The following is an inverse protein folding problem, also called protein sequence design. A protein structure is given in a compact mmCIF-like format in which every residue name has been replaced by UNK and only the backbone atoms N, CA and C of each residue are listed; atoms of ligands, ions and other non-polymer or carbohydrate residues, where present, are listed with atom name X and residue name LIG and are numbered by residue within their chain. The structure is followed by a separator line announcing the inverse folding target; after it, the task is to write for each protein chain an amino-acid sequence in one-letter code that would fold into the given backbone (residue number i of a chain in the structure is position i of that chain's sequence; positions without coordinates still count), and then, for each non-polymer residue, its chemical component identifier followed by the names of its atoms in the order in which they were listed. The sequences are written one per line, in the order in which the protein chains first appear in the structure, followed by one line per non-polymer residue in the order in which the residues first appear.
data_IF_560124834753
#
_entry.id   IF_560124834753
#
_cell.length_a   1.000
_cell.length_b   1.000
_cell.length_c   1.000
_cell.angle_alpha   90.00
_cell.angle_beta   90.00
_cell.angle_gamma   90.00
#
_symmetry.space_group_name_H-M   'P 1'
#
loop_
_entity.id
_entity.type
_entity.pdbx_description
1 polymer ?
#
# COMPACT_ATOMS: atom_id res chain seq x y z
N UNK A 1 -27.93 81.26 15.10
CA UNK A 1 -27.10 82.52 15.20
C UNK A 1 -26.15 82.59 14.35
N UNK A 2 -26.05 83.51 13.52
CA UNK A 2 -25.35 84.28 12.38
C UNK A 2 -24.09 84.50 12.69
N UNK A 3 -22.48 84.52 12.72
CA UNK A 3 -21.43 84.84 12.80
C UNK A 3 -21.21 85.94 11.69
N UNK A 4 -21.01 87.08 11.81
CA UNK A 4 -20.62 88.10 10.90
C UNK A 4 -18.48 87.59 10.56
N UNK A 5 -18.51 87.72 9.65
CA UNK A 5 -16.61 87.88 9.06
C UNK A 5 -16.78 89.10 8.91
N UNK A 6 -15.63 89.49 9.00
CA UNK A 6 -15.46 90.84 8.72
C UNK A 6 -14.56 91.29 8.19
N UNK A 7 -13.77 92.10 6.77
CA UNK A 7 -12.74 92.14 5.99
C UNK A 7 -11.97 92.81 6.30
N UNK A 8 -11.00 92.57 6.99
CA UNK A 8 -9.63 93.45 7.42
C UNK A 8 -8.45 92.75 6.45
N UNK A 9 -8.42 93.19 4.98
CA UNK A 9 -7.01 92.59 4.40
C UNK A 9 -7.22 93.56 3.32
N UNK A 10 -6.30 94.56 3.72
CA UNK A 10 -5.77 95.55 2.71
C UNK A 10 -4.93 97.13 3.23
N UNK A 11 -3.93 96.62 4.16
CA UNK A 11 -3.09 97.96 4.11
C UNK A 11 -1.48 97.25 4.03
N UNK A 12 -0.82 97.49 2.66
CA UNK A 12 0.64 97.67 2.63
C UNK A 12 0.74 97.58 1.43
N UNK A 13 0.68 99.14 0.78
CA UNK A 13 0.93 99.51 -0.63
C UNK A 13 1.85 98.87 -1.19
N UNK A 14 3.16 98.68 -0.25
CA UNK A 14 4.81 98.44 -1.17
C UNK A 14 4.22 96.48 -1.27
N UNK A 15 3.38 95.59 -0.50
CA UNK A 15 3.75 94.23 -0.95
C UNK A 15 2.68 94.21 -2.16
N UNK A 16 2.22 95.29 -2.64
CA UNK A 16 1.25 94.66 -3.84
C UNK A 16 2.08 94.97 -5.25
N UNK A 17 2.97 96.11 -5.02
CA UNK A 17 4.41 96.05 -6.07
C UNK A 17 5.33 95.09 -6.56
N UNK A 18 5.62 94.34 -5.09
CA UNK A 18 6.17 92.94 -5.30
C UNK A 18 5.43 91.84 -5.94
N UNK A 19 4.52 91.22 -5.48
CA UNK A 19 3.49 91.00 -5.92
C UNK A 19 3.37 90.88 -7.65
N UNK A 20 2.76 91.93 -8.11
CA UNK A 20 3.02 92.89 -9.40
C UNK A 20 4.22 92.19 -10.01
N UNK A 21 5.61 92.65 -9.67
CA UNK A 21 6.66 92.57 -10.54
C UNK A 21 7.67 91.08 -10.98
N UNK A 22 6.79 90.28 -9.29
CA UNK A 22 7.20 88.57 -9.67
C UNK A 22 6.23 88.20 -10.64
N UNK A 23 5.24 88.37 -10.92
CA UNK A 23 4.42 88.77 -11.73
C UNK A 23 4.39 88.50 -13.34
N UNK A 24 5.13 89.88 -13.31
CA UNK A 24 5.54 90.16 -14.62
C UNK A 24 7.03 89.66 -14.80
N UNK A 25 7.68 89.14 -14.04
CA UNK A 25 8.90 88.25 -14.36
C UNK A 25 8.77 86.97 -14.67
N UNK A 26 7.48 86.31 -14.26
CA UNK A 26 7.35 84.97 -14.28
C UNK A 26 6.85 85.08 -15.98
N UNK A 27 6.19 86.11 -16.38
CA UNK A 27 5.72 86.48 -17.08
C UNK A 27 6.43 86.23 -18.50
N UNK A 28 7.63 87.12 -18.29
CA UNK A 28 8.23 87.24 -19.15
C UNK A 28 9.41 86.10 -19.66
N UNK A 29 9.51 85.08 -18.60
CA UNK A 29 9.77 84.20 -18.20
C UNK A 29 9.39 82.65 -19.20
N UNK A 30 7.95 83.15 -18.88
CA UNK A 30 7.09 82.20 -20.09
C UNK A 30 6.99 82.86 -21.60
N UNK A 31 7.53 83.80 -21.56
CA UNK A 31 6.83 84.61 -22.69
C UNK A 31 8.76 84.34 -23.67
N UNK A 32 9.91 84.30 -23.27
CA UNK A 32 10.99 84.17 -23.65
C UNK A 32 11.21 82.52 -24.18
N UNK A 33 10.37 81.29 -23.34
CA UNK A 33 10.78 80.13 -23.26
C UNK A 33 9.70 79.51 -24.69
N UNK A 34 8.52 80.49 -24.88
CA UNK A 34 7.92 80.30 -26.48
C UNK A 34 8.39 81.37 -27.46
N UNK A 35 9.07 82.05 -27.07
CA UNK A 35 9.77 82.34 -28.69
C UNK A 35 10.84 81.91 -28.83
N UNK A 36 12.24 81.35 -28.11
CA UNK A 36 13.49 80.83 -28.30
C UNK A 36 13.19 78.91 -28.84
N UNK A 37 11.92 78.99 -29.76
CA UNK A 37 11.48 77.82 -30.54
C UNK A 37 12.26 77.57 -31.46
N UNK A 38 13.48 77.87 -31.86
CA UNK A 38 14.34 77.65 -33.22
C UNK A 38 14.76 75.99 -33.35
N UNK A 39 14.53 75.14 -33.84
CA UNK A 39 14.71 73.86 -34.20
C UNK A 39 15.89 73.61 -34.04
N UNK A 40 16.22 72.42 -33.88
CA UNK A 40 17.48 71.23 -34.31
C UNK A 40 16.78 69.86 -33.68
N UNK A 41 17.36 69.08 -34.97
CA UNK A 41 17.39 68.15 -34.97
C UNK A 41 16.97 67.04 -33.75
N UNK A 42 15.78 66.31 -33.71
CA UNK A 42 15.57 65.04 -33.08
C UNK A 42 16.38 63.85 -33.15
N UNK A 43 17.50 63.80 -32.52
CA UNK A 43 18.05 62.67 -32.15
C UNK A 43 17.62 61.81 -31.14
N UNK A 44 16.33 61.11 -31.04
CA UNK A 44 15.70 60.58 -30.13
C UNK A 44 17.56 60.10 -29.18
N UNK A 45 17.43 60.56 -27.88
CA UNK A 45 18.72 60.20 -27.03
C UNK A 45 17.72 59.07 -26.42
N UNK A 46 17.55 57.93 -26.64
CA UNK A 46 16.99 56.99 -26.10
C UNK A 46 17.94 56.89 -24.40
N UNK A 47 17.60 57.12 -23.25
CA UNK A 47 18.19 56.80 -22.34
C UNK A 47 17.86 55.58 -21.76
N UNK A 48 19.19 55.24 -21.56
CA UNK A 48 18.98 53.58 -21.06
C UNK A 48 18.33 53.47 -19.98
N UNK A 49 17.07 53.18 -19.70
CA UNK A 49 16.57 52.31 -18.98
C UNK A 49 17.17 51.55 -18.09
N UNK A 50 17.76 51.62 -16.71
CA UNK A 50 18.62 50.92 -15.96
C UNK A 50 17.42 50.35 -15.18
N UNK A 51 17.11 48.92 -15.50
CA UNK A 51 16.01 47.98 -14.68
C UNK A 51 16.75 47.42 -14.00
N UNK A 52 16.91 47.56 -12.24
CA UNK A 52 17.65 46.52 -11.53
C UNK A 52 17.66 45.35 -11.74
N UNK A 53 18.40 44.16 -11.71
CA UNK A 53 18.27 43.18 -11.78
C UNK A 53 17.97 42.05 -10.51
N UNK A 54 17.35 41.48 -10.13
CA UNK A 54 16.66 41.13 -9.38
C UNK A 54 17.19 39.51 -9.59
N UNK A 55 17.70 38.81 -8.39
CA UNK A 55 18.07 37.67 -8.86
C UNK A 55 16.84 36.77 -8.21
N UNK A 56 16.22 36.19 -8.97
CA UNK A 56 14.96 35.32 -8.97
C UNK A 56 15.79 33.53 -9.24
N UNK A 57 15.31 32.49 -8.45
CA UNK A 57 15.18 31.81 -8.67
C UNK A 57 14.53 30.76 -9.94
N UNK A 58 14.89 30.37 -10.70
CA UNK A 58 14.27 30.09 -12.13
C UNK A 58 13.89 28.37 -11.46
N UNK A 59 12.57 28.09 -10.99
CA UNK A 59 12.26 26.75 -11.12
C UNK A 59 11.56 26.06 -12.07
N UNK A 60 12.30 24.98 -12.64
CA UNK A 60 11.68 24.08 -13.89
C UNK A 60 11.13 23.04 -13.31
N UNK A 61 9.45 23.49 -13.53
CA UNK A 61 8.19 22.42 -13.54
C UNK A 61 7.41 21.94 -14.27
N UNK A 62 7.74 20.35 -14.36
CA UNK A 62 6.57 19.76 -15.55
C UNK A 62 5.94 19.00 -14.85
N UNK A 63 4.71 19.32 -15.86
CA UNK A 63 3.29 19.19 -15.65
C UNK A 63 2.67 17.84 -16.32
N UNK A 64 2.65 16.88 -15.92
CA UNK A 64 1.96 15.58 -15.71
C UNK A 64 0.60 15.27 -15.27
N UNK A 65 -0.34 14.78 -16.07
CA UNK A 65 -1.36 14.31 -15.90
C UNK A 65 -1.77 12.77 -15.13
N UNK A 66 -2.13 13.02 -14.27
CA UNK A 66 -2.89 11.38 -13.63
C UNK A 66 -3.73 10.83 -13.21
N UNK A 67 -4.57 9.62 -13.15
CA UNK A 67 -5.19 9.25 -12.82
C UNK A 67 -4.96 8.94 -10.93
N UNK A 68 -5.87 8.60 -9.82
CA UNK A 68 -5.97 8.79 -8.83
C UNK A 68 -6.52 7.22 -8.52
N UNK A 69 -5.45 6.62 -7.82
CA UNK A 69 -6.10 5.22 -7.18
C UNK A 69 -5.94 5.26 -6.12
N UNK A 70 -6.46 4.71 -5.18
CA UNK A 70 -6.28 3.63 -3.60
C UNK A 70 -5.15 3.33 -3.80
N UNK A 71 -4.40 3.40 -2.72
CA UNK A 71 -3.12 2.97 -2.73
C UNK A 71 -3.12 1.19 -2.43
N UNK A 72 -3.59 0.96 -2.24
CA UNK A 72 -3.95 -0.67 -1.76
C UNK A 72 -5.82 -0.94 -1.92
N UNK A 73 -5.47 -2.12 -2.52
CA UNK A 73 -7.15 -2.47 -3.01
C UNK A 73 -6.87 -4.34 -3.47
N UNK A 74 -7.96 -4.67 -2.79
CA UNK A 74 -8.25 -6.11 -2.19
C UNK A 74 -9.11 -6.35 -3.83
N UNK A 75 -8.88 -7.37 -4.43
CA UNK A 75 -10.35 -8.03 -4.91
C UNK A 75 -10.20 -9.84 -5.26
N UNK A 76 -11.45 -10.28 -4.55
CA UNK A 76 -11.68 -11.42 -4.04
C UNK A 76 -12.01 -11.80 -4.93
N UNK A 77 -11.82 -12.91 -5.66
CA UNK A 77 -12.42 -13.69 -7.18
C UNK A 77 -13.12 -14.70 -6.48
N UNK A 78 -14.66 -15.22 -7.08
CA UNK A 78 -15.08 -16.90 -7.01
C UNK A 78 -13.56 -17.45 -7.24
N UNK A 79 -13.70 -18.88 -6.42
CA UNK A 79 -13.04 -19.86 -6.51
C UNK A 79 -13.55 -20.92 -6.49
N UNK A 80 -14.03 -21.58 -7.65
CA UNK A 80 -14.88 -22.82 -7.54
C UNK A 80 -14.12 -24.04 -6.87
N UNK A 81 -12.76 -24.17 -7.14
CA UNK A 81 -11.78 -25.28 -6.52
C UNK A 81 -11.86 -25.11 -4.72
N UNK A 82 -12.21 -24.05 -4.26
CA UNK A 82 -12.70 -23.66 -2.79
C UNK A 82 -13.77 -24.16 -2.48
N UNK A 83 -14.87 -23.99 -2.96
CA UNK A 83 -16.28 -24.24 -2.84
C UNK A 83 -17.61 -23.82 -4.01
N UNK A 84 -18.13 -24.70 -4.10
CA UNK A 84 -19.31 -24.13 -5.04
C UNK A 84 -20.30 -23.47 -4.46
N UNK A 85 -20.47 -22.62 -2.98
CA UNK A 85 -21.01 -21.80 -2.59
C UNK A 85 -20.20 -20.94 -1.72
N UNK A 86 -20.27 -19.39 -2.11
CA UNK A 86 -20.00 -18.43 -1.17
C UNK A 86 -20.89 -17.22 -0.30
N UNK A 87 -20.47 -17.15 0.66
CA UNK A 87 -21.36 -16.39 1.36
C UNK A 87 -20.87 -15.36 1.56
N UNK A 88 -20.77 -13.84 0.80
CA UNK A 88 -20.74 -12.74 1.42
C UNK A 88 -21.17 -12.00 2.75
N UNK A 89 -19.80 -12.13 3.49
CA UNK A 89 -20.06 -11.22 4.59
C UNK A 89 -19.93 -10.25 5.41
N UNK A 90 -19.72 -9.14 4.20
CA UNK A 90 -19.58 -7.63 4.61
C UNK A 90 -20.73 -7.23 3.13
N UNK A 91 -20.92 -6.01 3.75
CA UNK A 91 -21.73 -5.10 2.61
C UNK A 91 -21.03 -3.73 2.32
N UNK A 92 -21.28 -3.12 0.92
CA UNK A 92 -21.09 -2.08 0.02
C UNK A 92 -21.30 -1.11 1.13
N UNK A 93 -19.84 -0.01 1.44
CA UNK A 93 -19.41 0.94 2.45
C UNK A 93 -19.44 0.77 3.55
N UNK A 94 -19.20 -0.42 3.94
CA UNK A 94 -18.84 -0.96 5.18
C UNK A 94 -16.78 -0.81 5.07
N UNK A 95 -16.71 -0.09 6.17
CA UNK A 95 -15.09 -0.29 7.05
C UNK A 95 -14.52 -1.83 7.40
N UNK A 96 -13.34 -2.02 6.53
CA UNK A 96 -13.26 -3.43 7.31
C UNK A 96 -11.66 -3.35 7.61
N UNK A 97 -11.05 -4.29 8.62
CA UNK A 97 -9.84 -4.29 8.72
C UNK A 97 -8.82 -5.50 8.28
N UNK A 98 -7.66 -5.17 8.37
CA UNK A 98 -6.87 -6.64 8.09
C UNK A 98 -7.02 -7.63 9.23
N UNK A 99 -7.64 -9.31 8.69
CA UNK A 99 -7.93 -10.06 9.31
C UNK A 99 -9.61 -10.35 9.36
N UNK A 100 -10.17 -9.18 8.98
CA UNK A 100 -11.55 -9.06 8.74
C UNK A 100 -12.21 -10.29 7.82
N UNK A 101 -13.43 -11.19 8.33
CA UNK A 101 -13.69 -12.02 7.33
C UNK A 101 -15.09 -11.32 6.02
N UNK A 102 -14.50 -11.69 5.11
CA UNK A 102 -14.58 -10.78 3.68
C UNK A 102 -16.33 -12.29 2.91
N UNK A 103 -15.44 -12.96 3.27
CA UNK A 103 -16.45 -14.37 2.22
C UNK A 103 -16.19 -15.56 3.11
N UNK A 104 -16.94 -16.66 3.20
CA UNK A 104 -16.98 -17.81 4.08
C UNK A 104 -17.37 -18.67 2.59
N UNK A 105 -16.89 -19.84 2.08
CA UNK A 105 -16.80 -21.18 1.21
C UNK A 105 -17.89 -21.95 2.61
N UNK A 106 -18.20 -22.41 1.59
CA UNK A 106 -19.04 -24.23 2.92
C UNK A 106 -17.86 -25.03 2.77
N UNK A 107 -17.98 -24.54 4.21
CA UNK A 107 -16.52 -25.53 5.42
C UNK A 107 -16.47 -27.27 5.36
N UNK A 108 -18.11 -27.69 4.97
CA UNK A 108 -18.39 -28.79 5.44
C UNK A 108 -16.98 -29.70 5.17
N UNK A 109 -16.98 -29.83 3.68
CA UNK A 109 -16.20 -31.01 3.48
C UNK A 109 -15.03 -31.14 3.69
N UNK A 110 -14.36 -29.63 3.62
CA UNK A 110 -12.97 -29.39 4.49
C UNK A 110 -12.66 -29.56 5.87
N UNK A 111 -13.89 -29.16 6.79
CA UNK A 111 -13.63 -29.41 8.13
C UNK A 111 -13.65 -31.00 8.16
N UNK A 112 -14.81 -32.11 7.56
CA UNK A 112 -14.40 -33.58 7.47
C UNK A 112 -13.20 -34.26 7.40
N UNK A 113 -12.53 -33.85 6.02
CA UNK A 113 -11.18 -34.29 5.98
C UNK A 113 -10.46 -33.61 6.70
N UNK A 114 -10.38 -32.13 7.22
CA UNK A 114 -9.55 -32.13 8.81
C UNK A 114 -9.79 -32.97 10.05
N UNK A 115 -11.01 -33.22 10.61
CA UNK A 115 -11.43 -33.91 11.61
C UNK A 115 -10.80 -35.74 11.29
N UNK A 116 -10.67 -36.07 9.75
CA UNK A 116 -10.27 -37.76 9.90
C UNK A 116 -8.56 -37.46 9.50
N UNK A 117 -8.36 -36.02 9.08
CA UNK A 117 -6.93 -35.74 8.82
C UNK A 117 -6.36 -36.11 10.52
N UNK A 118 -6.93 -35.31 11.52
CA UNK A 118 -6.59 -35.08 13.14
C UNK A 118 -6.69 -36.57 13.45
N UNK A 119 -7.30 -37.10 13.41
CA UNK A 119 -7.73 -38.85 13.78
C UNK A 119 -6.45 -39.53 13.64
N UNK A 120 -6.37 -39.47 12.53
CA UNK A 120 -5.12 -40.41 12.08
C UNK A 120 -4.08 -40.25 12.43
N UNK A 121 -3.41 -38.69 12.31
CA UNK A 121 -2.50 -38.13 12.94
C UNK A 121 -2.20 -38.23 14.67
N UNK A 122 -3.42 -38.57 15.55
CA UNK A 122 -3.42 -39.03 17.07
C UNK A 122 -3.12 -40.40 17.14
N UNK A 123 -3.41 -41.46 16.01
CA UNK A 123 -3.65 -42.54 15.49
C UNK A 123 -1.99 -43.09 15.44
N UNK A 124 -1.40 -42.29 14.72
CA UNK A 124 -0.17 -42.30 14.44
C UNK A 124 0.80 -42.29 15.83
N UNK A 125 0.29 -41.15 16.36
CA UNK A 125 1.46 -40.73 17.60
C UNK A 125 0.89 -42.03 18.95
N UNK A 126 -0.29 -42.48 19.04
CA UNK A 126 -0.38 -43.00 20.14
C UNK A 126 0.35 -44.39 19.48
N UNK A 127 0.05 -44.70 17.94
CA UNK A 127 0.73 -46.32 17.97
C UNK A 127 2.32 -46.39 17.99
N UNK A 128 3.01 -45.19 17.66
CA UNK A 128 4.31 -45.08 18.09
C UNK A 128 4.72 -44.76 19.93
N UNK A 129 3.62 -44.05 20.42
CA UNK A 129 4.10 -44.12 21.88
C UNK A 129 4.16 -45.22 22.31
N UNK A 130 3.00 -46.31 22.15
CA UNK A 130 2.70 -47.70 22.85
C UNK A 130 3.91 -47.63 22.27
N UNK A 131 4.45 -48.36 20.74
CA UNK A 131 5.79 -49.25 20.50
C UNK A 131 6.72 -48.81 21.26
N UNK A 132 6.75 -47.50 21.47
CA UNK A 132 8.21 -47.08 22.38
C UNK A 132 8.23 -47.28 23.45
N UNK A 133 7.08 -47.41 24.41
CA UNK A 133 6.89 -47.80 26.04
C UNK A 133 6.91 -49.48 25.94
N UNK A 134 6.28 -50.41 24.89
CA UNK A 134 5.95 -51.51 25.04
C UNK A 134 6.50 -52.44 24.14
N UNK A 135 7.59 -51.87 23.47
CA UNK A 135 7.91 -52.18 21.88
C UNK A 135 8.21 -54.00 22.19
N UNK A 136 8.59 -54.89 20.63
CA UNK A 136 8.95 -56.31 20.92
C UNK A 136 10.11 -57.01 21.84
N UNK A 137 9.54 -57.35 22.90
CA UNK A 137 11.02 -57.72 23.86
C UNK A 137 11.55 -58.95 22.89
N UNK A 138 12.85 -59.37 23.01
CA UNK A 138 13.71 -60.47 22.46
C UNK A 138 13.00 -62.14 22.98
N UNK A 139 11.99 -62.56 21.96
CA UNK A 139 12.13 -64.06 22.19
C UNK A 139 12.96 -64.46 23.02
N UNK A 140 12.66 -65.58 24.14
CA UNK A 140 13.65 -66.01 25.00
C UNK A 140 13.41 -67.79 24.34
N UNK A 141 14.22 -68.11 23.63
CA UNK A 141 14.27 -69.27 23.22
C UNK A 141 15.21 -70.26 24.27
N UNK A 142 13.86 -71.72 24.61
CA UNK A 142 13.75 -72.48 24.66
C UNK A 142 15.33 -73.05 24.22
N UNK A 143 16.30 -72.93 24.73
CA UNK A 143 17.77 -74.25 24.40
C UNK A 143 17.22 -75.17 25.27
N UNK A 144 16.01 -76.40 24.57
CA UNK A 144 16.47 -77.57 25.52
C UNK A 144 17.77 -77.78 25.50
N UNK A 145 18.46 -78.10 26.25
CA UNK A 145 19.49 -78.51 26.62
C UNK A 145 19.42 -80.06 27.73
N UNK A 146 19.35 -80.76 26.69
CA UNK A 146 19.07 -82.03 26.86
C UNK A 146 20.38 -82.65 27.85
N UNK A 147 20.65 -82.41 28.70
CA UNK A 147 21.79 -82.81 29.71
C UNK A 147 21.52 -82.59 31.34
N UNK A 148 21.26 -83.09 32.49
CA UNK A 148 21.62 -82.93 33.56
C UNK A 148 20.33 -81.88 34.36
N UNK A 149 20.31 -82.68 35.21
CA UNK A 149 19.52 -82.73 36.35
C UNK A 149 20.22 -80.86 37.31
N UNK A 150 19.30 -80.07 36.92
CA UNK A 150 19.34 -78.88 37.87
C UNK A 150 18.37 -78.26 37.68
N UNK A 151 17.00 -77.81 38.52
CA UNK A 151 16.08 -77.22 38.31
C UNK A 151 16.42 -75.66 38.37
N UNK A 152 17.01 -74.93 37.23
CA UNK A 152 17.17 -73.31 37.09
C UNK A 152 16.90 -73.09 35.53
N UNK A 153 15.53 -73.48 34.90
CA UNK A 153 15.53 -73.08 33.59
C UNK A 153 16.01 -71.48 33.50
N UNK A 154 16.85 -70.99 33.83
CA UNK A 154 17.45 -69.69 33.00
C UNK A 154 17.12 -69.69 31.72
N UNK A 155 15.96 -68.86 31.06
CA UNK A 155 15.91 -68.62 29.81
C UNK A 155 16.46 -67.71 29.45
N UNK A 156 18.19 -68.01 28.71
CA UNK A 156 18.93 -67.00 28.42
C UNK A 156 18.73 -66.81 27.13
N UNK A 157 18.15 -65.46 26.54
CA UNK A 157 18.57 -64.73 25.43
C UNK A 157 19.74 -64.76 24.43
N UNK A 158 19.74 -65.58 23.23
CA UNK A 158 21.29 -65.45 22.80
C UNK A 158 21.69 -63.86 22.54
N UNK A 159 23.09 -63.19 22.91
CA UNK A 159 22.91 -62.11 22.09
C UNK A 159 22.89 -61.66 20.66
N UNK A 160 22.62 -62.55 19.77
CA UNK A 160 22.48 -62.42 18.56
C UNK A 160 20.91 -61.97 18.27
N UNK A 161 20.07 -62.88 18.75
CA UNK A 161 18.75 -62.93 19.07
C UNK A 161 18.45 -61.79 19.28
N UNK A 162 19.34 -61.18 20.68
CA UNK A 162 18.86 -59.63 21.30
C UNK A 162 19.39 -58.37 20.14
N UNK A 163 20.31 -58.37 19.18
CA UNK A 163 21.03 -57.62 18.60
C UNK A 163 19.85 -57.65 17.29
N UNK A 164 19.30 -58.89 16.58
CA UNK A 164 17.82 -58.87 15.88
C UNK A 164 17.01 -58.23 16.11
N UNK A 165 16.42 -58.20 17.56
CA UNK A 165 15.18 -57.66 17.54
C UNK A 165 15.60 -56.49 18.00
N UNK A 166 16.59 -55.79 18.70
CA UNK A 166 16.95 -54.03 18.77
C UNK A 166 17.04 -53.36 17.30
N UNK A 167 17.65 -54.49 16.43
CA UNK A 167 17.39 -53.74 14.76
C UNK A 167 15.95 -54.20 14.12
N UNK A 168 15.54 -54.84 14.72
CA UNK A 168 13.90 -54.68 14.29
C UNK A 168 13.21 -53.89 14.56
N UNK A 169 13.40 -53.51 16.33
CA UNK A 169 12.36 -52.46 16.82
C UNK A 169 12.87 -51.02 16.36
N UNK A 170 13.99 -50.98 16.07
CA UNK A 170 14.55 -49.78 15.87
C UNK A 170 14.15 -49.85 13.96
N UNK A 171 14.34 -50.27 13.34
CA UNK A 171 13.44 -50.12 12.13
C UNK A 171 11.85 -49.91 12.07
N UNK A 172 11.55 -50.69 13.00
CA UNK A 172 9.88 -50.58 13.00
C UNK A 172 9.32 -49.08 14.23
N UNK A 173 10.19 -48.70 14.55
CA UNK A 173 10.21 -47.25 15.53
C UNK A 173 10.32 -46.29 14.06
N UNK A 174 11.36 -46.65 13.15
CA UNK A 174 11.18 -45.55 11.93
C UNK A 174 10.10 -45.14 11.37
N UNK A 175 9.59 -46.56 11.03
CA UNK A 175 8.40 -46.90 10.14
C UNK A 175 7.29 -46.21 11.13
N UNK A 176 7.26 -45.98 12.29
CA UNK A 176 5.97 -45.32 13.08
C UNK A 176 6.17 -43.74 13.15
N UNK A 177 7.84 -43.37 13.20
CA UNK A 177 8.17 -42.22 12.97
C UNK A 177 7.83 -41.02 11.35
N UNK A 178 8.02 -42.11 10.41
CA UNK A 178 7.22 -42.00 8.80
C UNK A 178 5.75 -41.66 8.99
N UNK A 179 5.49 -42.80 9.73
CA UNK A 179 3.65 -42.37 9.65
C UNK A 179 3.38 -41.21 10.56
N UNK A 180 3.62 -41.13 11.21
CA UNK A 180 3.65 -40.01 12.06
C UNK A 180 3.88 -38.28 11.12
N UNK A 181 4.89 -38.56 10.56
CA UNK A 181 5.45 -37.32 9.96
C UNK A 181 4.05 -37.79 8.54
N UNK A 182 3.91 -38.62 7.89
CA UNK A 182 2.89 -38.61 7.03
C UNK A 182 1.77 -38.18 7.57
N UNK A 183 1.32 -38.53 8.86
CA UNK A 183 0.14 -38.20 9.09
C UNK A 183 -0.05 -36.54 9.31
N UNK A 184 0.66 -36.08 10.27
CA UNK A 184 1.43 -34.75 10.59
C UNK A 184 1.21 -33.83 8.69
N UNK A 185 1.95 -34.45 8.09
CA UNK A 185 1.63 -33.67 6.79
C UNK A 185 0.11 -33.55 5.82
N UNK A 186 -0.73 -34.89 6.24
CA UNK A 186 -1.75 -34.49 5.80
C UNK A 186 -3.02 -33.63 6.59
N UNK A 187 -2.63 -33.77 7.72
CA UNK A 187 -3.20 -32.68 8.72
C UNK A 187 -2.46 -31.55 8.41
N UNK A 188 -1.96 -31.25 8.00
CA UNK A 188 -1.26 -29.87 7.58
C UNK A 188 -2.10 -29.03 6.01
N UNK A 189 -1.85 -30.17 5.46
CA UNK A 189 -2.91 -29.89 3.79
C UNK A 189 -4.05 -30.06 4.45
N UNK A 190 -4.57 -30.44 5.19
CA UNK A 190 -6.18 -30.80 5.29
C UNK A 190 -6.57 -29.23 6.00
N UNK A 191 -5.56 -29.00 6.71
CA UNK A 191 -5.95 -27.70 7.76
C UNK A 191 -5.60 -26.34 6.85
N UNK A 192 -5.03 -26.21 5.72
CA UNK A 192 -4.45 -25.62 4.72
C UNK A 192 -6.01 -25.31 4.04
N UNK A 193 -6.65 -26.48 3.52
CA UNK A 193 -7.76 -26.62 2.79
C UNK A 193 -9.24 -26.04 3.45
N UNK A 194 -9.18 -26.42 5.11
CA UNK A 194 -10.00 -25.42 5.76
C UNK A 194 -9.73 -24.35 5.66
N UNK A 195 -8.32 -23.35 5.94
CA UNK A 195 -8.14 -22.09 6.39
C UNK A 195 -8.69 -21.08 5.12
N UNK A 196 -8.65 -21.95 4.30
CA UNK A 196 -9.00 -21.63 2.40
C UNK A 196 -10.40 -21.13 2.07
N UNK A 197 -11.36 -21.88 3.06
CA UNK A 197 -12.78 -21.40 2.93
C UNK A 197 -13.42 -20.19 3.42
N UNK A 198 -12.36 -19.54 4.38
CA UNK A 198 -12.43 -18.14 5.02
C UNK A 198 -11.86 -17.38 4.09
N UNK A 199 -12.12 -16.44 3.55
CA UNK A 199 -11.12 -14.92 3.15
C UNK A 199 -11.33 -14.25 3.97
N UNK A 200 -10.46 -13.21 3.94
CA UNK A 200 -10.80 -12.54 5.00
C UNK A 200 -9.66 -10.82 4.37
N UNK A 201 -9.61 -9.98 4.46
CA UNK A 201 -9.47 -8.53 4.52
C UNK A 201 -7.62 -8.51 4.68
N UNK A 202 -7.18 -8.12 3.82
CA UNK A 202 -5.56 -7.73 3.39
C UNK A 202 -5.61 -6.41 3.88
N UNK A 203 -6.05 -5.68 3.37
CA UNK A 203 -6.19 -4.28 3.71
C UNK A 203 -6.89 -3.35 4.59
N UNK A 204 -6.89 -2.39 4.84
CA UNK A 204 -7.49 -1.41 6.01
C UNK A 204 -8.43 -0.43 5.02
N UNK A 205 -9.89 -0.39 4.81
CA UNK A 205 -10.76 0.24 3.82
C UNK A 205 -11.91 -0.13 3.45
N UNK A 206 -12.46 0.42 2.86
CA UNK A 206 -13.97 0.28 3.07
C UNK A 206 -14.45 -0.68 1.40
N UNK A 207 -15.62 -1.30 1.64
CA UNK A 207 -16.40 -2.20 0.73
C UNK A 207 -16.48 -1.75 -0.51
N UNK A 208 -16.32 -1.55 -1.56
CA UNK A 208 -16.47 -0.68 -2.25
C UNK A 208 -17.84 -1.58 -3.81
N UNK A 209 -17.58 -2.73 -3.68
CA UNK A 209 -18.55 -3.78 -4.52
C UNK A 209 -19.00 -5.07 -3.69
N UNK A 210 -19.71 -5.71 -3.97
CA UNK A 210 -20.13 -6.64 -3.77
C UNK A 210 -20.83 -7.79 -4.78
N UNK A 211 -20.72 -8.98 -4.94
CA UNK A 211 -21.55 -9.68 -5.79
C UNK A 211 -22.47 -9.53 -5.13
N UNK A 212 -23.85 -9.45 -5.86
CA UNK A 212 -25.33 -9.80 -5.35
C UNK A 212 -25.45 -11.53 -5.74
N UNK A 213 -24.70 -12.02 -6.33
CA UNK A 213 -24.76 -13.90 -6.92
C UNK A 213 -24.00 -13.84 -7.72
N UNK A 214 -23.47 -15.28 -7.59
CA UNK A 214 -22.08 -15.57 -8.39
C UNK A 214 -22.67 -17.33 -8.82
N UNK A 215 -21.99 -17.09 -10.58
CA UNK A 215 -22.54 -18.37 -10.98
C UNK A 215 -21.91 -19.30 -11.07
N UNK A 216 -21.66 -20.59 -10.66
CA UNK A 216 -20.42 -21.96 -9.98
C UNK A 216 -20.01 -22.33 -10.95
N UNK A 217 -21.02 -21.97 -12.56
CA UNK A 217 -20.58 -22.95 -13.86
C UNK A 217 -20.28 -21.36 -14.97
N UNK A 218 -20.01 -20.64 -14.21
CA UNK A 218 -19.37 -19.69 -15.39
C UNK A 218 -17.76 -20.07 -15.21
N UNK A 219 -17.05 -19.42 -16.48
CA UNK A 219 -15.64 -19.71 -16.73
C UNK A 219 -15.08 -18.32 -16.75
N UNK A 220 -15.36 -17.42 -16.54
CA UNK A 220 -15.46 -15.85 -16.07
C UNK A 220 -14.76 -15.30 -14.45
N UNK A 221 -13.85 -14.93 -14.43
CA UNK A 221 -13.39 -14.60 -13.54
C UNK A 221 -14.53 -13.23 -12.94
N UNK A 222 -14.95 -13.50 -11.78
CA UNK A 222 -16.52 -13.37 -10.86
C UNK A 222 -15.77 -12.26 -9.65
N UNK A 223 -15.81 -11.02 -9.79
CA UNK A 223 -15.60 -10.55 -8.13
C UNK A 223 -16.52 -10.47 -7.29
N UNK A 224 -16.30 -10.98 -5.99
CA UNK A 224 -16.92 -10.95 -4.98
C UNK A 224 -17.18 -10.29 -4.15
N UNK A 225 -15.77 -9.27 -3.76
CA UNK A 225 -16.14 -8.33 -2.65
C UNK A 225 -14.49 -7.52 -3.57
N UNK A 226 -15.32 -6.32 -3.80
CA UNK A 226 -13.55 -5.28 -3.75
C UNK A 226 -13.28 -4.46 -2.81
N UNK A 227 -12.18 -4.03 -1.93
CA UNK A 227 -12.09 -3.33 -0.96
C UNK A 227 -11.11 -2.43 -1.28
N UNK A 228 -10.92 -1.06 -1.05
CA UNK A 228 -10.64 -0.29 -1.15
C UNK A 228 -9.78 0.58 0.07
N UNK A 229 -8.74 0.87 -0.12
CA UNK A 229 -7.87 1.49 1.40
C UNK A 229 -8.60 2.97 1.16
N UNK A 230 -8.59 2.98 2.70
CA UNK A 230 -9.01 5.07 3.01
C UNK A 230 -7.85 5.76 3.13
N UNK A 231 -8.28 6.99 2.70
CA UNK A 231 -7.52 8.15 3.21
C UNK A 231 -5.89 8.24 2.44
N UNK A 232 -5.21 6.73 1.66
CA UNK A 232 -3.84 6.86 1.12
C UNK A 232 -4.79 6.37 -0.15
N UNK A 233 -3.72 7.84 -0.99
CA UNK A 233 -3.91 7.55 -2.76
C UNK A 233 -2.67 7.68 -3.35
N UNK A 234 -2.70 7.01 -4.09
CA UNK A 234 -1.62 6.94 -5.62
C UNK A 234 -2.19 7.97 -6.44
N UNK A 235 -1.21 8.73 -7.05
CA UNK A 235 -1.43 9.08 -8.54
C UNK A 235 -1.13 8.20 -9.75
N UNK A 236 -0.91 7.76 -10.47
CA UNK A 236 -0.45 6.78 -11.57
C UNK A 236 -0.57 7.72 -12.60
N UNK A 237 0.67 8.44 -13.10
CA UNK A 237 1.31 9.46 -14.49
C UNK A 237 1.89 8.81 -15.37
N UNK A 238 1.65 9.06 -16.42
CA UNK A 238 2.27 8.18 -17.41
C UNK A 238 3.59 9.44 -17.93
N UNK A 239 4.91 9.26 -18.18
CA UNK A 239 5.93 10.14 -18.68
C UNK A 239 6.24 10.14 -20.02
N UNK A 240 7.05 10.91 -20.49
CA UNK A 240 7.71 11.05 -21.38
C UNK A 240 9.07 10.70 -21.41
N UNK A 241 9.90 10.39 -22.21
CA UNK A 241 11.63 9.83 -21.98
C UNK A 241 11.93 11.02 -22.29
N UNK A 242 11.64 12.54 -22.54
CA UNK A 242 11.99 13.75 -22.20
C UNK A 242 11.93 13.93 -20.40
N UNK A 243 11.11 13.66 -19.93
CA UNK A 243 10.18 13.98 -18.43
C UNK A 243 11.58 13.43 -17.75
N UNK A 244 12.05 11.76 -18.14
CA UNK A 244 12.30 11.00 -16.79
C UNK A 244 13.22 11.28 -16.22
N UNK A 245 14.51 11.98 -17.32
CA UNK A 245 15.51 12.64 -16.33
C UNK A 245 15.80 13.50 -15.44
N UNK A 246 14.47 14.67 -15.08
CA UNK A 246 14.37 15.17 -14.37
C UNK A 246 13.46 15.06 -13.53
N UNK A 247 12.62 13.93 -13.30
CA UNK A 247 12.13 13.12 -12.01
C UNK A 247 12.56 12.09 -11.16
N UNK A 248 12.78 12.13 -9.95
CA UNK A 248 13.46 11.49 -8.82
C UNK A 248 12.58 10.81 -8.08
N UNK A 249 12.74 9.70 -7.34
CA UNK A 249 12.26 9.44 -6.48
C UNK A 249 12.74 9.91 -5.12
N UNK A 250 11.24 9.76 -4.50
CA UNK A 250 11.19 10.78 -3.09
C UNK A 250 11.24 12.67 -3.40
N UNK A 251 11.06 12.92 -4.94
CA UNK A 251 10.62 14.50 -4.98
C UNK A 251 9.44 14.68 -4.79
N UNK A 252 9.55 16.22 -4.26
CA UNK A 252 8.03 16.48 -3.99
C UNK A 252 7.37 17.07 -5.14
N UNK A 253 6.01 16.62 -5.39
CA UNK A 253 5.14 17.09 -5.99
C UNK A 253 3.87 18.03 -5.53
N UNK A 254 3.26 19.04 -6.55
CA UNK A 254 1.88 19.13 -6.16
C UNK A 254 0.81 19.27 -6.69
N UNK A 255 0.03 18.53 -6.34
CA UNK A 255 -0.91 17.92 -7.25
C UNK A 255 -2.50 19.28 -6.76
N UNK A 256 -2.77 18.85 -8.04
CA UNK A 256 -3.79 19.49 -8.74
C UNK A 256 -5.20 19.47 -9.14
N UNK A 257 -6.55 19.32 -8.95
CA UNK A 257 -7.52 18.49 -9.16
C UNK A 257 -8.22 19.58 -10.12
N UNK A 258 -8.78 19.37 -11.07
CA UNK A 258 -9.94 19.97 -12.29
C UNK A 258 -10.77 20.12 -11.22
N UNK A 259 -11.55 18.91 -10.83
CA UNK A 259 -12.81 18.50 -9.87
C UNK A 259 -12.81 19.59 -8.72
N UNK A 260 -11.79 19.72 -8.05
CA UNK A 260 -11.62 20.93 -6.72
C UNK A 260 -10.28 21.90 -7.21
N UNK A 261 -10.62 22.51 -8.17
CA UNK A 261 -9.68 23.71 -8.00
C UNK A 261 -9.06 24.75 -7.11
N UNK A 262 -9.78 25.06 -5.71
CA UNK A 262 -9.23 25.40 -5.21
C UNK A 262 -8.31 24.25 -4.05
N UNK A 263 -8.37 23.28 -4.32
CA UNK A 263 -7.50 22.40 -3.21
C UNK A 263 -6.33 22.25 -4.05
N UNK A 264 -5.37 21.81 -3.03
CA UNK A 264 -3.83 21.40 -3.51
C UNK A 264 -3.74 20.75 -2.71
N UNK A 265 -2.87 18.94 -2.45
CA UNK A 265 -2.50 18.48 -2.29
C UNK A 265 -0.87 18.17 -2.19
N UNK A 266 0.19 17.69 -1.56
CA UNK A 266 1.49 17.57 -1.74
C UNK A 266 1.81 16.08 -1.50
N UNK A 267 2.81 15.60 -2.40
CA UNK A 267 2.57 13.99 -2.43
C UNK A 267 4.31 14.10 -2.62
N UNK A 268 4.74 12.73 -2.75
CA UNK A 268 6.29 12.15 -3.42
C UNK A 268 6.24 11.21 -3.91
N UNK A 269 6.90 11.60 -5.01
CA UNK A 269 7.09 10.67 -6.22
C UNK A 269 7.76 9.36 -5.43
N UNK A 270 6.83 8.23 -5.56
CA UNK A 270 7.12 6.98 -4.89
C UNK A 270 7.77 5.80 -5.72
N UNK A 271 7.41 5.87 -6.93
CA UNK A 271 8.30 5.02 -8.04
C UNK A 271 8.51 5.50 -9.47
N UNK A 272 9.29 5.26 -10.00
CA UNK A 272 9.85 5.39 -11.48
C UNK A 272 10.10 4.69 -12.05
N UNK A 273 9.03 3.96 -13.14
CA UNK A 273 9.18 2.87 -14.17
C UNK A 273 10.59 3.18 -15.08
N UNK A 274 11.27 2.43 -15.01
CA UNK A 274 12.05 2.58 -16.54
C UNK A 274 11.58 1.75 -17.82
N UNK A 275 10.79 0.58 -17.83
CA UNK A 275 10.27 0.49 -18.61
C UNK A 275 8.93 1.29 -19.51
N UNK A 276 8.72 0.97 -20.92
CA UNK A 276 8.11 1.72 -21.51
C UNK A 276 6.40 0.88 -21.28
N UNK A 277 5.62 1.54 -20.93
CA UNK A 277 4.45 0.83 -21.51
C UNK A 277 3.95 0.97 -22.41
N UNK A 278 3.78 -0.70 -23.26
CA UNK A 278 3.21 -1.27 -24.36
C UNK A 278 1.42 -0.34 -23.96
N UNK A 279 1.35 0.50 -25.03
CA UNK A 279 -0.19 0.29 -25.54
C UNK A 279 -0.68 -0.11 -26.44
N UNK A 280 -1.83 -1.30 -25.71
CA UNK A 280 -2.76 -2.15 -26.38
C UNK A 280 -3.50 -1.78 -27.25
#
# INVERSE_FOLDING_TARGET
MRKKISPKLFKNKKRVWIIGGIGFLVLLVLGFNLFAGGGKDDKASESPTASKVTKGQLASSTLLTGMVKAQSEQYVYFDNTIGRNATVTVSVGEEVSVGQQLVQYDSTSAQAAYDTASRAYNKAVRDRNYFQQYGTAPAASAQTSSDSDDDDSTTTVSPQQRQQTEASNYQTLQDYNDAVANAASELEKAQDVLNQTVIVSDVNGTVVEVADSVDPASKESQTLVHVTSEGQFEIQGTLTEYDIPNISVGQKVKITSKVYPDQTWTGKVSYVSNYPKQNA
#
